data_IF_572659603787
#
_entry.id   IF_572659603787
#
_cell.length_a   1.000
_cell.length_b   1.000
_cell.length_c   1.000
_cell.angle_alpha   90.00
_cell.angle_beta   90.00
_cell.angle_gamma   90.00
#
_symmetry.space_group_name_H-M   'P 1'
#
loop_
_entity.id
_entity.type
_entity.pdbx_description
1 polymer ?
#
# COMPACT_ATOMS: atom_id res chain seq x y z
N UNK A 1 29.08 -35.36 4.37
CA UNK A 1 28.30 -35.28 3.76
C UNK A 1 27.13 -35.53 4.41
N UNK A 2 26.39 -34.52 5.20
CA UNK A 2 24.97 -34.43 5.64
C UNK A 2 23.54 -34.31 4.67
N UNK A 3 23.12 -35.43 4.22
CA UNK A 3 22.07 -34.77 3.40
C UNK A 3 21.00 -33.78 4.25
N UNK A 4 20.89 -32.85 3.65
CA UNK A 4 20.28 -31.27 3.97
C UNK A 4 19.16 -31.54 3.57
N UNK A 5 17.79 -32.19 4.74
CA UNK A 5 16.53 -32.53 4.58
C UNK A 5 15.80 -31.35 3.98
N UNK A 6 15.22 -31.58 2.55
CA UNK A 6 14.19 -30.30 1.61
C UNK A 6 13.23 -29.64 2.76
N UNK A 7 12.54 -30.82 3.88
CA UNK A 7 11.25 -30.37 4.05
C UNK A 7 11.15 -29.45 5.23
N UNK A 8 12.75 -28.65 5.47
CA UNK A 8 12.13 -27.27 6.71
C UNK A 8 12.41 -26.00 5.98
N UNK A 9 11.53 -25.57 4.88
CA UNK A 9 11.35 -24.22 4.77
C UNK A 9 9.51 -24.63 4.81
N UNK A 10 9.27 -24.04 5.84
CA UNK A 10 7.36 -23.84 6.19
C UNK A 10 6.89 -22.74 5.06
N UNK A 11 6.70 -23.62 3.99
CA UNK A 11 5.74 -22.79 2.95
C UNK A 11 4.43 -21.80 3.62
N UNK A 12 4.63 -21.00 3.70
CA UNK A 12 3.62 -19.68 4.25
C UNK A 12 2.50 -19.80 3.62
N UNK A 13 2.49 -20.43 2.46
CA UNK A 13 0.93 -21.20 1.99
C UNK A 13 0.66 -22.26 1.42
N UNK A 14 -0.63 -23.18 1.94
CA UNK A 14 -0.59 -24.40 1.31
C UNK A 14 -1.18 -24.37 -0.19
N UNK A 15 -1.32 -23.06 -0.80
CA UNK A 15 -1.79 -23.33 -2.27
C UNK A 15 -1.64 -21.81 -2.86
N UNK A 16 -0.96 -21.93 -3.82
CA UNK A 16 -0.95 -20.76 -4.94
C UNK A 16 -1.26 -21.40 -6.69
N UNK A 17 -2.11 -20.26 -6.91
CA UNK A 17 -2.70 -20.39 -8.11
C UNK A 17 -3.02 -18.94 -9.15
N UNK A 18 -1.56 -19.00 -9.70
CA UNK A 18 -1.75 -17.89 -11.06
C UNK A 18 -3.52 -17.81 -12.03
N UNK A 19 -4.31 -16.94 -11.20
CA UNK A 19 -5.80 -17.08 -11.86
C UNK A 19 -5.48 -17.38 -13.47
N UNK A 20 -4.45 -16.63 -14.48
CA UNK A 20 -4.07 -16.62 -15.98
C UNK A 20 -4.01 -17.63 -16.09
N UNK A 21 -3.43 -18.58 -15.32
CA UNK A 21 -2.90 -20.08 -15.99
C UNK A 21 -3.81 -21.11 -15.53
N UNK A 22 -4.81 -20.94 -14.68
CA UNK A 22 -5.58 -22.35 -14.17
C UNK A 22 -6.86 -22.19 -15.11
N UNK A 23 -7.17 -21.16 -15.97
CA UNK A 23 -8.69 -20.83 -16.21
C UNK A 23 -10.18 -21.29 -15.97
N UNK A 24 -11.33 -21.25 -16.33
CA UNK A 24 -12.60 -21.48 -15.45
C UNK A 24 -13.17 -20.57 -15.66
N UNK A 25 -14.39 -20.64 -15.12
CA UNK A 25 -15.57 -20.18 -15.83
C UNK A 25 -16.06 -19.24 -14.72
N UNK A 26 -16.40 -18.32 -14.56
CA UNK A 26 -16.27 -16.95 -13.44
C UNK A 26 -17.88 -17.67 -12.70
N UNK A 27 -18.71 -18.23 -13.36
CA UNK A 27 -19.74 -18.82 -12.19
C UNK A 27 -19.42 -19.89 -11.60
N UNK A 28 -18.76 -20.50 -11.87
CA UNK A 28 -17.42 -21.91 -10.77
C UNK A 28 -16.51 -20.96 -9.55
N UNK A 29 -15.86 -20.19 -10.13
CA UNK A 29 -14.69 -19.33 -9.96
C UNK A 29 -15.05 -18.19 -8.48
N UNK A 30 -16.40 -17.72 -8.70
CA UNK A 30 -17.25 -16.75 -7.98
C UNK A 30 -17.94 -17.53 -7.02
N UNK A 31 -18.25 -18.49 -6.85
CA UNK A 31 -19.01 -19.79 -5.99
C UNK A 31 -17.73 -19.95 -4.92
N UNK A 32 -16.64 -20.28 -5.37
CA UNK A 32 -15.47 -20.80 -4.21
C UNK A 32 -14.86 -19.73 -3.68
N UNK A 33 -14.71 -18.60 -4.73
CA UNK A 33 -13.89 -17.44 -3.92
C UNK A 33 -14.93 -15.84 -4.14
N UNK A 34 -15.90 -15.62 -3.55
CA UNK A 34 -16.90 -15.02 -3.21
C UNK A 34 -16.35 -13.27 -3.31
N UNK A 35 -15.06 -13.59 -2.91
CA UNK A 35 -13.88 -12.34 -2.95
C UNK A 35 -13.74 -11.65 -4.07
N UNK A 36 -13.15 -12.38 -5.37
CA UNK A 36 -12.77 -12.32 -6.44
C UNK A 36 -13.33 -10.93 -7.65
N UNK A 37 -13.43 -10.16 -7.41
CA UNK A 37 -13.74 -9.12 -8.24
C UNK A 37 -13.69 -9.42 -9.64
N UNK A 38 -15.00 -9.09 -10.26
CA UNK A 38 -15.32 -9.70 -11.44
C UNK A 38 -14.75 -8.89 -12.70
N UNK A 39 -13.49 -7.77 -12.50
CA UNK A 39 -12.94 -6.84 -13.21
C UNK A 39 -11.48 -7.71 -13.31
N UNK A 40 -11.27 -8.35 -12.38
CA UNK A 40 -9.74 -8.86 -12.22
C UNK A 40 -9.74 -10.53 -12.73
N UNK A 41 -10.73 -11.30 -12.69
CA UNK A 41 -10.97 -12.19 -13.59
C UNK A 41 -11.00 -12.19 -14.71
N UNK A 42 -11.64 -10.74 -15.19
CA UNK A 42 -11.85 -10.29 -16.73
C UNK A 42 -10.32 -9.84 -17.00
N UNK A 43 -9.71 -9.13 -16.45
CA UNK A 43 -8.40 -8.99 -16.66
C UNK A 43 -7.14 -10.00 -17.06
N UNK A 44 -7.57 -11.27 -15.98
CA UNK A 44 -6.95 -12.39 -16.18
C UNK A 44 -6.83 -12.98 -17.32
N UNK A 45 -7.77 -13.05 -18.09
CA UNK A 45 -8.16 -13.48 -19.28
C UNK A 45 -7.62 -12.81 -20.53
N UNK A 46 -7.22 -11.61 -20.58
CA UNK A 46 -6.71 -11.30 -21.04
C UNK A 46 -4.56 -11.38 -21.59
N UNK A 47 -4.07 -11.26 -22.40
CA UNK A 47 -2.99 -11.13 -22.97
C UNK A 47 -2.11 -10.64 -22.02
N UNK A 48 -0.60 -11.13 -21.51
CA UNK A 48 0.04 -10.33 -20.85
C UNK A 48 0.66 -9.08 -21.06
N UNK A 49 0.56 -8.48 -22.35
CA UNK A 49 0.57 -7.27 -22.52
C UNK A 49 -0.22 -6.28 -22.54
N UNK A 50 -1.58 -6.68 -22.64
CA UNK A 50 -2.98 -6.17 -22.51
C UNK A 50 -3.04 -5.92 -21.09
N UNK A 51 -2.51 -6.79 -20.19
CA UNK A 51 -3.23 -6.48 -18.11
C UNK A 51 -2.77 -5.30 -17.98
N UNK A 52 -1.18 -5.54 -18.51
CA UNK A 52 -0.24 -3.69 -18.05
C UNK A 52 -0.73 -2.86 -18.53
N UNK A 53 -1.36 -2.61 -19.54
CA UNK A 53 -2.15 -0.98 -20.57
C UNK A 53 -3.39 -0.81 -19.95
N UNK A 54 -4.21 -2.20 -19.52
CA UNK A 54 -5.96 -1.82 -18.68
C UNK A 54 -5.23 -1.45 -17.88
N UNK A 55 -4.35 -1.59 -16.68
CA UNK A 55 -4.37 -1.79 -15.53
C UNK A 55 -3.76 0.08 -15.18
N UNK A 56 -2.81 0.18 -16.16
CA UNK A 56 -2.25 1.25 -16.09
C UNK A 56 -3.54 2.33 -16.11
N UNK A 57 -4.13 2.18 -17.24
CA UNK A 57 -5.17 3.10 -17.94
C UNK A 57 -6.60 3.27 -16.77
N UNK A 58 -6.38 1.89 -15.95
CA UNK A 58 -7.71 1.55 -14.90
C UNK A 58 -7.21 2.82 -13.83
N UNK A 59 -5.65 2.60 -13.29
CA UNK A 59 -5.42 3.99 -12.53
C UNK A 59 -5.26 5.44 -12.65
N UNK A 60 -5.02 5.41 -13.81
CA UNK A 60 -4.92 6.85 -14.57
C UNK A 60 -7.03 7.49 -14.40
N UNK A 61 -7.46 6.46 -14.69
CA UNK A 61 -9.18 6.96 -14.78
C UNK A 61 -9.39 6.78 -13.59
N UNK A 62 -8.86 6.61 -12.12
CA UNK A 62 -9.49 6.32 -10.90
C UNK A 62 -8.63 7.42 -9.81
N UNK A 63 -7.30 7.69 -10.24
CA UNK A 63 -6.92 8.86 -9.14
C UNK A 63 -7.33 9.95 -10.13
N UNK A 64 -7.41 11.08 -8.75
CA UNK A 64 -7.81 12.63 -8.91
C UNK A 64 -6.33 13.18 -9.52
N UNK A 65 -6.58 13.76 -11.40
CA UNK A 65 -5.34 14.69 -11.31
C UNK A 65 -5.78 16.05 -11.21
N UNK A 66 -6.75 16.26 -10.88
CA UNK A 66 -6.84 17.60 -10.43
C UNK A 66 -5.91 17.84 -9.30
N UNK A 67 -4.54 18.34 -9.48
CA UNK A 67 -3.75 18.97 -8.64
C UNK A 67 -2.66 19.46 -9.86
N UNK A 68 -2.04 20.91 -9.51
CA UNK A 68 -1.24 21.24 -9.94
C UNK A 68 -0.02 20.47 -10.77
N UNK A 69 0.20 19.43 -10.12
CA UNK A 69 1.23 18.19 -10.51
C UNK A 69 0.40 16.93 -11.07
N UNK A 70 -0.50 17.11 -11.44
CA UNK A 70 -1.44 16.25 -12.29
C UNK A 70 -0.39 15.15 -13.45
N UNK A 71 0.08 16.43 -14.08
CA UNK A 71 1.10 15.67 -15.17
C UNK A 71 2.50 15.08 -14.67
N UNK A 72 3.21 15.38 -13.77
CA UNK A 72 4.17 14.42 -13.30
C UNK A 72 3.47 13.13 -12.54
N UNK A 73 2.17 12.98 -11.92
CA UNK A 73 1.45 11.75 -11.42
C UNK A 73 1.24 10.81 -13.12
N UNK A 74 0.86 11.66 -13.70
CA UNK A 74 0.71 10.43 -15.16
C UNK A 74 2.34 10.20 -15.23
N UNK A 75 3.19 11.07 -15.80
CA UNK A 75 4.48 10.69 -16.19
C UNK A 75 5.07 9.27 -15.19
N UNK A 76 5.18 9.39 -13.45
CA UNK A 76 5.32 8.86 -12.73
C UNK A 76 4.66 7.31 -13.07
N UNK A 77 3.42 7.16 -12.72
CA UNK A 77 2.48 6.07 -13.28
C UNK A 77 3.11 5.27 -14.74
N UNK A 78 3.36 6.24 -15.54
CA UNK A 78 4.11 5.45 -16.63
C UNK A 78 5.25 4.85 -16.74
N UNK A 79 6.17 5.53 -16.19
CA UNK A 79 7.49 5.41 -15.30
C UNK A 79 7.17 3.70 -14.43
N UNK A 80 6.49 3.50 -13.95
CA UNK A 80 6.58 2.74 -13.02
C UNK A 80 5.44 1.55 -14.06
N UNK A 81 4.33 1.64 -14.57
CA UNK A 81 4.34 0.37 -15.33
C UNK A 81 4.83 0.41 -16.72
N UNK A 82 5.90 1.21 -17.11
CA UNK A 82 7.33 0.46 -18.03
C UNK A 82 8.20 -0.55 -17.70
N UNK A 83 7.92 -0.42 -15.87
CA UNK A 83 8.62 -1.51 -15.49
C UNK A 83 8.31 -2.64 -14.78
N UNK A 84 6.63 -2.73 -15.55
CA UNK A 84 6.08 -3.92 -15.07
C UNK A 84 6.47 -4.69 -16.21
N UNK A 85 6.55 -5.96 -15.76
CA UNK A 85 6.84 -7.40 -17.08
C UNK A 85 5.52 -7.58 -17.13
N UNK A 86 4.21 -7.89 -15.85
CA UNK A 86 3.05 -7.91 -15.67
C UNK A 86 2.61 -8.24 -14.64
N UNK A 87 1.02 -7.87 -15.05
CA UNK A 87 0.06 -7.84 -13.87
C UNK A 87 -0.69 -8.98 -13.77
N UNK A 88 -0.81 -9.99 -12.58
CA UNK A 88 -1.26 -11.31 -12.32
C UNK A 88 -2.08 -11.13 -11.36
N UNK A 89 -3.52 -12.15 -11.55
CA UNK A 89 -4.38 -12.43 -10.23
C UNK A 89 -3.94 -13.84 -9.48
N UNK A 90 -3.42 -13.75 -8.50
CA UNK A 90 -3.06 -14.81 -7.84
C UNK A 90 -3.98 -15.35 -7.03
N UNK A 91 -4.41 -16.10 -6.15
CA UNK A 91 -5.22 -16.90 -4.97
C UNK A 91 -4.12 -17.25 -4.75
N UNK A 92 -4.53 -17.25 -3.24
CA UNK A 92 -3.50 -18.22 -2.12
C UNK A 92 -4.48 -18.47 -0.59
N UNK A 93 -3.68 -19.63 -0.39
CA UNK A 93 -4.90 -20.35 1.04
C UNK A 93 -3.38 -20.77 1.47
N UNK A 94 -3.39 -20.29 3.09
CA UNK A 94 -2.61 -20.05 4.12
C UNK A 94 -2.13 -21.91 4.37
N UNK A 95 -3.71 -21.78 4.65
CA UNK A 95 -4.03 -23.61 5.25
C UNK A 95 -4.98 -24.68 4.85
N UNK A 96 -4.61 -25.64 4.90
CA UNK A 96 -6.28 -26.67 4.13
C UNK A 96 -7.28 -25.89 4.76
N UNK A 97 -8.44 -26.01 3.76
CA UNK A 97 -9.86 -25.78 3.54
C UNK A 97 -9.92 -24.36 4.48
N UNK A 98 -8.82 -23.16 4.36
CA UNK A 98 -9.09 -21.51 4.56
C UNK A 98 -9.48 -21.56 3.51
N UNK A 99 -10.06 -20.24 3.65
CA UNK A 99 -10.73 -19.29 2.09
C UNK A 99 -9.62 -19.07 1.29
N UNK A 100 -9.92 -18.61 -0.15
CA UNK A 100 -8.86 -17.91 -0.79
C UNK A 100 -8.91 -16.66 -0.48
N UNK A 101 -7.39 -16.27 -0.68
CA UNK A 101 -7.32 -14.36 -0.55
C UNK A 101 -6.96 -14.14 -2.19
N UNK A 102 -7.24 -13.09 -2.29
CA UNK A 102 -6.97 -12.84 -4.34
C UNK A 102 -6.61 -11.46 -4.08
N UNK A 103 -5.33 -11.69 -4.72
CA UNK A 103 -4.14 -10.97 -4.41
C UNK A 103 -3.88 -10.36 -6.27
N UNK A 104 -3.57 -9.09 -6.33
CA UNK A 104 -3.41 -8.44 -7.85
C UNK A 104 -1.69 -8.27 -7.68
N UNK A 105 -0.94 -8.72 -8.61
CA UNK A 105 0.62 -8.93 -8.35
C UNK A 105 1.09 -8.25 -9.70
N UNK A 106 1.68 -7.04 -9.55
CA UNK A 106 2.52 -5.85 -10.07
C UNK A 106 3.67 -7.15 -10.45
N UNK A 107 4.21 -7.98 -11.35
CA UNK A 107 5.59 -8.52 -11.14
C UNK A 107 6.70 -7.63 -12.15
N UNK A 108 7.80 -7.01 -11.51
CA UNK A 108 8.50 -6.11 -11.65
C UNK A 108 9.77 -6.55 -12.93
N UNK A 109 10.28 -6.10 -13.84
CA UNK A 109 11.24 -6.27 -14.80
C UNK A 109 12.99 -6.58 -14.04
N UNK A 110 13.57 -7.76 -14.88
CA UNK A 110 14.89 -8.19 -13.90
C UNK A 110 14.81 -8.63 -12.92
N UNK A 111 13.35 -9.70 -12.45
CA UNK A 111 13.03 -10.36 -11.03
C UNK A 111 13.86 -9.01 -9.92
N UNK A 112 13.58 -8.05 -10.14
CA UNK A 112 13.83 -6.92 -8.86
C UNK A 112 12.94 -6.98 -7.98
N UNK A 113 11.92 -7.41 -8.05
CA UNK A 113 10.53 -7.82 -6.78
C UNK A 113 9.19 -7.63 -7.83
N UNK A 114 7.77 -7.50 -6.63
CA UNK A 114 7.00 -7.36 -7.19
C UNK A 114 6.25 -6.24 -6.21
N UNK A 115 5.12 -5.62 -6.47
CA UNK A 115 3.93 -5.17 -5.38
C UNK A 115 2.82 -6.35 -5.44
N UNK A 116 2.14 -5.90 -4.83
CA UNK A 116 0.72 -6.45 -4.34
C UNK A 116 0.02 -5.52 -3.79
N UNK A 117 -1.81 -5.91 -4.62
CA UNK A 117 -2.75 -5.46 -4.02
C UNK A 117 -3.97 -5.95 -3.72
N UNK A 118 -4.19 -5.81 -2.42
CA UNK A 118 -5.66 -6.31 -2.44
C UNK A 118 -6.98 -6.05 -3.29
N UNK A 119 -8.37 -6.80 -3.35
CA UNK A 119 -9.29 -6.56 -4.18
C UNK A 119 -9.66 -5.14 -3.66
N UNK A 120 -10.77 -4.10 -4.64
CA UNK A 120 -10.60 -2.86 -4.18
C UNK A 120 -11.57 -3.06 -3.02
N UNK A 121 -12.11 -1.90 -2.25
CA UNK A 121 -12.61 -1.23 -1.48
C UNK A 121 -13.93 -1.22 -1.82
N UNK A 122 -14.84 -1.55 -1.45
CA UNK A 122 -16.67 -1.12 -1.97
C UNK A 122 -17.37 0.03 -1.42
N UNK A 123 -18.14 0.75 -2.11
CA UNK A 123 -18.22 2.68 -1.59
C UNK A 123 -18.87 2.20 -0.22
N UNK A 124 -19.63 0.84 0.47
CA UNK A 124 -20.21 0.88 1.95
C UNK A 124 -18.60 1.29 2.55
N UNK A 125 -17.68 -0.09 2.04
CA UNK A 125 -16.11 -0.12 3.21
C UNK A 125 -15.94 1.61 3.01
N UNK A 126 -15.87 2.50 1.99
CA UNK A 126 -15.08 3.18 2.25
C UNK A 126 -15.63 4.70 2.47
N UNK A 127 -17.31 4.66 2.82
CA UNK A 127 -18.26 5.45 3.80
C UNK A 127 -17.97 4.95 4.96
N UNK A 128 -17.71 3.38 5.11
CA UNK A 128 -17.74 3.15 6.85
C UNK A 128 -16.24 3.77 7.62
N UNK A 129 -14.90 3.19 6.67
CA UNK A 129 -14.04 3.84 6.75
C UNK A 129 -13.94 5.21 7.57
N UNK A 130 -14.42 6.15 6.61
CA UNK A 130 -14.79 8.05 6.62
C UNK A 130 -15.73 8.10 7.71
N UNK A 131 -16.95 7.57 8.16
CA UNK A 131 -17.96 7.35 9.67
C UNK A 131 -16.85 7.25 10.95
N UNK A 132 -15.63 6.43 10.63
CA UNK A 132 -15.05 5.50 12.14
C UNK A 132 -13.98 7.20 12.19
N UNK A 133 -13.36 8.18 11.09
CA UNK A 133 -13.16 8.87 11.08
C UNK A 133 -13.35 10.43 11.07
N UNK A 134 -14.80 10.28 11.65
CA UNK A 134 -15.66 11.27 11.42
C UNK A 134 -15.60 12.80 11.57
N UNK A 135 -14.59 12.78 12.59
CA UNK A 135 -13.86 14.25 12.98
C UNK A 135 -12.90 15.02 12.15
N UNK A 136 -12.53 13.42 10.73
CA UNK A 136 -11.40 14.11 10.12
C UNK A 136 -12.35 13.44 8.84
N UNK A 137 -11.51 14.83 7.83
CA UNK A 137 -12.03 14.53 6.20
C UNK A 137 -10.61 13.83 5.61
N UNK A 138 -11.18 12.02 5.40
CA UNK A 138 -9.92 11.58 4.44
C UNK A 138 -9.79 12.20 3.74
N UNK A 139 -8.26 11.81 2.90
CA UNK A 139 -7.93 12.57 1.91
C UNK A 139 -8.42 12.25 0.41
N UNK A 140 -9.08 12.73 -0.41
CA UNK A 140 -10.07 11.74 -1.37
C UNK A 140 -9.47 11.05 -2.33
N UNK A 141 -8.14 11.30 -2.88
CA UNK A 141 -7.03 10.60 -3.37
C UNK A 141 -6.42 9.66 -2.80
N UNK A 142 -6.90 9.05 -1.44
CA UNK A 142 -6.52 8.19 -0.48
C UNK A 142 -7.83 6.94 -0.86
N UNK A 143 -9.12 7.85 -0.62
CA UNK A 143 -10.01 6.93 -0.79
C UNK A 143 -10.54 6.45 -2.27
N UNK A 144 -9.85 7.12 -3.62
CA UNK A 144 -10.23 7.03 -4.96
C UNK A 144 -8.81 5.62 -4.64
N UNK A 145 -7.63 5.68 -4.04
CA UNK A 145 -6.83 4.46 -4.40
C UNK A 145 -7.27 2.98 -3.65
N UNK A 146 -8.13 3.22 -2.51
CA UNK A 146 -8.67 2.67 -1.85
C UNK A 146 -10.13 1.40 -2.97
N UNK A 147 -9.88 2.21 -3.89
CA UNK A 147 -10.88 2.17 -4.86
C UNK A 147 -10.28 0.95 -5.76
N UNK A 148 -8.76 1.03 -6.18
CA UNK A 148 -8.06 0.48 -6.64
C UNK A 148 -7.77 -1.21 -5.96
N UNK A 149 -7.25 -0.73 -5.09
CA UNK A 149 -6.41 -1.68 -3.98
C UNK A 149 -6.38 -1.61 -2.21
N UNK A 150 -7.66 -2.13 -2.07
CA UNK A 150 -7.90 -2.24 -0.11
C UNK A 150 -6.42 -3.11 0.45
N UNK A 151 -5.52 -2.00 0.23
CA UNK A 151 -3.87 -1.98 0.81
C UNK A 151 -2.95 -2.69 -0.28
N UNK A 152 -1.51 -2.58 -0.09
CA UNK A 152 -0.99 -2.47 -1.50
C UNK A 152 0.58 -2.40 -0.39
N UNK A 153 1.38 -3.48 -0.97
CA UNK A 153 2.75 -3.42 -0.24
C UNK A 153 3.32 -3.88 -1.29
N UNK A 154 5.09 -3.55 -1.34
CA UNK A 154 6.13 -4.28 -1.79
C UNK A 154 6.72 -5.43 -1.37
N UNK A 155 6.94 -6.83 -2.01
CA UNK A 155 6.88 -8.13 -1.44
C UNK A 155 7.76 -8.17 -0.26
N UNK A 156 9.04 -7.38 0.34
CA UNK A 156 9.28 -7.19 1.15
C UNK A 156 8.70 -6.24 2.81
N UNK A 157 7.79 -6.16 2.55
CA UNK A 157 7.02 -4.98 3.18
C UNK A 157 5.96 -4.87 3.82
N UNK A 158 4.97 -4.32 4.39
CA UNK A 158 3.68 -4.65 5.34
C UNK A 158 3.17 -3.66 4.56
N UNK A 159 3.32 -2.81 4.08
CA UNK A 159 2.19 -1.75 3.09
C UNK A 159 1.28 -0.95 3.46
N UNK A 160 0.39 -0.86 2.48
CA UNK A 160 -0.54 0.35 3.07
C UNK A 160 -1.75 -0.93 3.62
N UNK A 161 -2.74 -0.06 4.42
CA UNK A 161 -3.05 -0.60 5.64
C UNK A 161 -4.42 -1.31 5.59
N UNK A 162 -4.78 -2.23 4.94
CA UNK A 162 -6.52 -2.53 4.72
C UNK A 162 -7.25 -2.00 5.67
N UNK A 163 -8.29 -1.41 4.91
CA UNK A 163 -9.42 -0.69 6.06
C UNK A 163 -10.12 -1.19 6.95
N UNK A 164 -10.14 -2.96 7.02
CA UNK A 164 -10.48 -3.52 8.04
C UNK A 164 -9.54 -3.54 9.16
N UNK A 165 -8.35 -3.38 8.68
CA UNK A 165 -7.24 -2.73 9.90
C UNK A 165 -6.72 -1.53 10.84
N UNK A 166 -7.71 -0.78 10.09
CA UNK A 166 -7.07 0.69 9.73
C UNK A 166 -7.73 1.31 11.40
N UNK A 167 -8.88 0.93 12.00
CA UNK A 167 -9.00 1.48 13.27
C UNK A 167 -8.09 0.71 14.14
N UNK A 168 -7.98 -1.06 13.83
CA UNK A 168 -6.98 -1.74 14.86
C UNK A 168 -5.71 -0.97 15.27
N UNK A 169 -5.41 -0.19 13.94
CA UNK A 169 -3.90 0.10 13.93
C UNK A 169 -3.95 1.71 14.52
N UNK A 170 -4.83 2.25 14.03
CA UNK A 170 -4.65 3.84 14.63
C UNK A 170 -4.98 3.25 16.70
N UNK A 171 -5.76 2.28 17.01
CA UNK A 171 -5.85 1.95 18.44
C UNK A 171 -4.53 2.16 18.99
N UNK A 172 -3.68 1.59 18.63
CA UNK A 172 -2.43 0.23 18.52
C UNK A 172 -1.69 1.74 18.60
N UNK A 173 -1.32 2.46 17.73
CA UNK A 173 -0.22 3.63 17.46
C UNK A 173 -1.28 4.47 18.96
N UNK A 174 -2.33 5.24 19.27
CA UNK A 174 -2.21 6.24 20.01
C UNK A 174 -2.28 5.25 21.65
N UNK A 175 -2.01 3.83 21.64
CA UNK A 175 -1.74 3.28 22.90
C UNK A 175 0.32 3.61 23.09
N UNK A 176 0.54 3.01 21.76
CA UNK A 176 2.21 3.40 22.03
C UNK A 176 1.98 4.77 22.13
N UNK A 177 1.68 6.28 21.52
CA UNK A 177 1.96 7.35 21.81
C UNK A 177 0.87 7.71 23.04
N UNK A 178 0.32 6.98 24.03
CA UNK A 178 0.04 7.20 25.38
C UNK A 178 1.49 7.11 26.69
N UNK A 179 1.65 6.47 25.77
CA UNK A 179 3.45 6.48 26.96
C UNK A 179 4.06 7.51 27.37
N UNK A 180 4.76 8.11 25.86
CA UNK A 180 5.74 9.09 25.41
C UNK A 180 4.46 10.59 25.27
N UNK A 181 5.58 11.76 25.32
CA UNK A 181 5.69 12.89 24.62
C UNK A 181 5.37 12.54 23.15
N UNK A 182 4.57 12.90 22.16
CA UNK A 182 4.92 13.36 20.25
C UNK A 182 5.33 14.52 20.61
N UNK A 183 6.80 14.70 20.22
CA UNK A 183 7.53 15.96 19.64
C UNK A 183 7.97 15.83 18.61
N UNK A 184 7.79 17.13 17.80
CA UNK A 184 8.23 17.16 16.40
C UNK A 184 10.16 17.41 15.89
N UNK A 185 10.60 17.74 15.51
CA UNK A 185 12.15 17.70 15.86
C UNK A 185 12.76 19.00 16.02
N UNK A 186 11.96 20.10 16.26
CA UNK A 186 11.78 21.56 16.68
C UNK A 186 11.46 21.84 18.09
N UNK A 187 11.12 20.99 18.40
CA UNK A 187 10.63 20.65 20.56
C UNK A 187 8.88 20.65 20.07
N UNK A 188 8.34 20.57 18.98
CA UNK A 188 6.67 21.27 19.18
C UNK A 188 6.00 19.99 19.80
N UNK A 189 5.46 19.92 21.21
CA UNK A 189 4.07 18.88 21.58
C UNK A 189 3.03 18.67 20.41
N UNK A 190 3.50 17.66 19.84
CA UNK A 190 1.89 17.29 19.13
C UNK A 190 0.88 16.35 19.43
N UNK A 191 -0.06 16.49 19.82
CA UNK A 191 -1.11 15.86 20.21
C UNK A 191 -1.08 14.53 18.96
N UNK A 192 -1.22 13.31 19.88
CA UNK A 192 -1.24 11.63 19.13
C UNK A 192 -2.34 11.75 18.46
N UNK A 193 -3.48 12.15 18.47
CA UNK A 193 -5.01 11.87 18.13
C UNK A 193 -5.13 12.59 16.55
N UNK A 194 -3.71 13.53 16.45
CA UNK A 194 -3.43 14.05 15.09
C UNK A 194 -3.49 13.07 13.98
N UNK A 195 -2.47 12.30 14.47
CA UNK A 195 -1.74 11.08 13.13
C UNK A 195 -2.90 9.85 13.26
N UNK A 196 -3.42 9.76 11.74
CA UNK A 196 -3.94 8.52 11.19
C UNK A 196 -2.89 7.88 10.40
N UNK A 197 -2.43 6.66 11.04
CA UNK A 197 -2.03 5.65 10.07
C UNK A 197 -2.86 5.09 8.53
N UNK A 198 -1.73 4.81 7.94
CA UNK A 198 -2.52 4.66 6.34
C UNK A 198 -1.45 3.30 6.01
N UNK A 199 -0.12 3.70 6.68
CA UNK A 199 0.94 2.81 5.84
C UNK A 199 1.92 2.10 6.80
N UNK A 200 2.11 1.06 7.14
CA UNK A 200 3.36 0.50 8.18
C UNK A 200 4.64 -0.12 6.84
N UNK A 201 5.76 0.15 8.00
CA UNK A 201 6.59 -0.58 7.30
C UNK A 201 7.64 -1.53 8.12
N UNK A 202 7.19 -3.10 6.94
CA UNK A 202 8.23 -3.17 7.67
C UNK A 202 7.74 -4.44 8.66
N UNK A 203 6.83 -4.16 9.40
CA UNK A 203 6.09 -4.62 10.67
C UNK A 203 6.74 -3.75 12.07
N UNK A 204 7.72 -2.81 11.72
CA UNK A 204 8.45 -2.48 12.46
C UNK A 204 7.32 -1.19 12.91
N UNK A 205 7.06 -0.80 13.94
CA UNK A 205 6.38 0.29 14.26
C UNK A 205 6.45 1.44 13.85
N UNK A 206 6.57 1.89 12.50
CA UNK A 206 6.80 2.73 11.73
C UNK A 206 6.09 2.82 10.36
N UNK A 207 5.00 4.35 10.41
CA UNK A 207 4.32 4.74 9.87
C UNK A 207 4.05 5.73 9.20
N UNK A 208 3.16 5.69 8.11
CA UNK A 208 3.05 7.18 7.17
C UNK A 208 1.90 7.41 7.64
N UNK A 209 1.23 8.54 8.53
CA UNK A 209 0.47 9.33 8.98
C UNK A 209 -0.45 10.18 8.44
N UNK A 210 -1.48 10.54 7.93
CA UNK A 210 -1.96 11.88 8.09
C UNK A 210 -2.07 12.65 9.09
N UNK A 211 -1.26 13.80 9.14
CA UNK A 211 -1.53 14.48 10.30
C UNK A 211 -2.54 15.71 10.06
N UNK A 212 -3.78 15.56 10.69
CA UNK A 212 -4.89 16.44 10.49
C UNK A 212 -4.34 17.72 11.14
N UNK A 213 -3.11 18.17 11.48
CA UNK A 213 -2.68 19.33 12.12
C UNK A 213 -2.01 20.41 10.99
N UNK A 214 -1.86 19.56 9.65
CA UNK A 214 -0.94 20.05 8.58
C UNK A 214 -1.69 19.92 7.32
N UNK A 215 -1.98 21.28 6.96
CA UNK A 215 -2.51 21.30 5.67
C UNK A 215 -2.25 22.04 4.09
N UNK A 216 -1.25 21.38 3.61
CA UNK A 216 -0.77 22.08 2.79
C UNK A 216 -1.37 22.32 1.55
N UNK A 217 -1.70 23.77 1.20
CA UNK A 217 -3.15 23.98 0.02
C UNK A 217 -4.31 23.02 0.28
N UNK A 218 -4.53 23.37 1.18
CA UNK A 218 -5.85 22.70 1.55
C UNK A 218 -6.39 21.53 1.65
N UNK A 219 -5.57 20.52 1.22
CA UNK A 219 -5.47 19.10 1.99
C UNK A 219 -4.61 18.47 3.17
N UNK A 220 -5.01 17.47 3.26
CA UNK A 220 -3.94 16.68 4.79
C UNK A 220 -2.85 16.39 4.00
N UNK A 221 -1.75 16.80 4.48
CA UNK A 221 -0.50 16.46 4.00
C UNK A 221 -0.15 14.69 5.30
N UNK A 222 0.59 14.18 4.93
CA UNK A 222 1.19 13.03 5.76
C UNK A 222 2.64 13.04 6.31
N UNK A 223 3.00 12.69 7.18
CA UNK A 223 4.22 12.62 8.20
C UNK A 223 4.91 11.32 8.66
N UNK A 224 6.11 10.40 7.99
CA UNK A 224 6.50 9.74 8.83
C UNK A 224 6.63 9.65 10.01
N UNK A 225 5.99 8.70 10.99
CA UNK A 225 6.49 8.04 11.97
C UNK A 225 7.25 7.41 12.70
N UNK A 226 8.50 7.33 13.73
CA UNK A 226 9.07 5.90 14.08
C UNK A 226 8.93 5.86 15.52
N UNK A 227 8.49 4.96 16.03
CA UNK A 227 8.54 4.76 17.62
C UNK A 227 9.74 4.51 18.34
N UNK A 228 11.02 4.51 17.47
CA UNK A 228 12.28 4.42 17.56
C UNK A 228 12.85 5.83 18.35
N UNK A 229 12.39 6.43 17.47
CA UNK A 229 12.78 8.37 17.62
C UNK A 229 11.79 8.90 18.52
N UNK A 230 10.30 8.17 18.57
CA UNK A 230 9.02 8.66 19.14
C UNK A 230 8.48 10.59 18.59
N UNK A 231 9.25 10.39 17.42
CA UNK A 231 9.09 11.92 16.46
C UNK A 231 8.31 11.61 15.04
N UNK A 232 8.01 12.69 14.41
CA UNK A 232 7.44 12.77 13.33
C UNK A 232 8.67 13.44 12.39
N UNK A 233 8.58 12.79 11.08
CA UNK A 233 9.15 14.38 9.57
C UNK A 233 8.22 15.86 10.51
N UNK A 234 10.09 16.52 9.83
CA UNK A 234 10.49 17.55 9.53
C UNK A 234 9.57 18.22 8.28
N UNK A 235 8.28 18.48 8.64
CA UNK A 235 7.11 18.94 7.67
C UNK A 235 7.08 20.68 7.41
N UNK A 236 8.05 20.86 7.92
CA UNK A 236 8.34 22.73 7.57
C UNK A 236 8.97 23.25 6.92
N UNK A 237 10.28 22.35 6.62
CA UNK A 237 11.01 22.27 5.55
C UNK A 237 10.92 22.53 4.20
N UNK A 238 9.97 23.04 3.56
CA UNK A 238 8.96 22.97 2.53
C UNK A 238 10.06 22.64 1.12
N UNK A 239 11.31 22.57 1.45
CA UNK A 239 12.64 22.31 0.35
C UNK A 239 13.05 21.06 0.38
N UNK A 240 12.54 20.25 1.77
CA UNK A 240 13.29 18.78 2.28
C UNK A 240 12.20 17.97 2.43
N UNK A 241 10.71 18.06 1.80
CA UNK A 241 9.92 17.37 2.22
C UNK A 241 9.91 15.51 2.15
N UNK A 242 10.25 15.68 1.02
CA UNK A 242 10.55 14.25 0.52
C UNK A 242 11.73 13.66 1.07
N UNK A 243 13.01 14.03 1.52
CA UNK A 243 13.76 13.61 2.07
C UNK A 243 13.67 13.43 3.86
N UNK A 244 12.69 14.35 4.09
CA UNK A 244 12.10 14.09 5.28
C UNK A 244 10.83 13.03 5.56
N UNK A 245 10.62 12.52 4.43
CA UNK A 245 9.64 11.46 4.27
C UNK A 245 7.78 12.44 4.39
N UNK A 246 7.66 13.56 4.22
CA UNK A 246 6.94 14.32 4.32
C UNK A 246 6.26 14.42 3.47
N UNK A 247 4.84 14.55 3.07
CA UNK A 247 4.20 14.72 2.13
C UNK A 247 3.11 15.53 1.52
N UNK A 248 2.82 16.39 1.01
CA UNK A 248 1.91 16.92 0.63
C UNK A 248 0.53 16.70 0.33
N UNK A 249 0.32 15.48 -0.46
CA UNK A 249 -0.89 14.21 -0.84
C UNK A 249 -0.37 12.93 -0.57
N UNK A 250 -1.52 12.01 -0.52
CA UNK A 250 -1.54 10.83 -0.36
C UNK A 250 -0.60 10.32 -1.88
N UNK A 251 -1.21 11.01 -2.74
CA UNK A 251 -0.73 10.68 -4.26
C UNK A 251 0.93 11.07 -4.19
N UNK A 252 1.35 12.31 -3.84
CA UNK A 252 3.04 12.56 -3.56
C UNK A 252 3.64 11.24 -3.00
N UNK A 253 3.07 11.05 -2.08
CA UNK A 253 3.59 9.80 -1.00
C UNK A 253 3.54 8.58 -2.00
N UNK A 254 2.56 8.01 -3.00
CA UNK A 254 2.39 6.90 -3.25
C UNK A 254 3.46 6.97 -4.55
N UNK A 255 3.97 7.99 -5.41
CA UNK A 255 4.56 8.37 -6.15
C UNK A 255 6.36 8.22 -5.70
N UNK A 256 6.31 8.30 -4.45
CA UNK A 256 7.73 8.00 -3.87
C UNK A 256 7.89 6.61 -4.08
N UNK A 257 6.69 6.11 -3.42
CA UNK A 257 6.74 4.54 -2.87
C UNK A 257 6.84 3.76 -4.00
N UNK A 258 6.46 4.01 -5.18
CA UNK A 258 6.77 3.67 -6.69
C UNK A 258 7.66 3.37 -7.11
N UNK A 259 8.50 4.50 -6.94
CA UNK A 259 10.28 4.91 -7.58
C UNK A 259 10.72 4.24 -6.64
N UNK A 260 10.84 3.68 -5.09
CA UNK A 260 11.87 3.14 -4.52
C UNK A 260 11.94 1.76 -4.63
N UNK A 261 12.20 1.13 -6.15
CA UNK A 261 12.54 -0.16 -6.44
C UNK A 261 14.02 -0.75 -6.08
N UNK A 262 15.18 0.16 -5.51
CA UNK A 262 16.17 0.04 -5.31
C UNK A 262 16.46 -1.66 -4.31
N UNK A 263 17.25 -1.94 -5.24
CA UNK A 263 17.45 -3.50 -4.21
C UNK A 263 18.19 -2.97 -3.04
N UNK A 264 18.07 -2.95 -1.56
CA UNK A 264 18.30 -2.48 -0.51
C UNK A 264 19.75 -3.34 -0.85
N UNK A 265 20.78 -2.72 -1.39
CA UNK A 265 22.11 -3.24 -0.94
C UNK A 265 22.42 -3.60 0.32
N UNK A 266 22.72 -4.68 1.11
CA UNK A 266 23.13 -5.26 2.33
C UNK A 266 24.12 -4.06 2.69
N UNK A 267 24.37 -3.52 1.92
CA UNK A 267 25.70 -2.45 2.55
C UNK A 267 25.76 -1.10 3.36
N UNK A 268 23.89 -1.24 2.97
CA UNK A 268 24.05 -0.03 3.45
C UNK A 268 23.38 -0.11 4.81
N UNK A 269 23.63 -1.18 5.83
CA UNK A 269 23.00 -1.20 7.17
C UNK A 269 24.05 -1.00 7.95
N UNK A 270 25.11 -0.94 7.54
CA UNK A 270 26.59 -0.92 8.24
C UNK A 270 26.92 0.79 8.33
N UNK A 271 26.53 1.66 7.62
CA UNK A 271 26.89 2.78 7.74
C UNK A 271 26.57 4.44 7.78
N UNK A 272 25.87 3.95 9.42
CA UNK A 272 25.60 5.44 10.10
C UNK A 272 25.87 5.12 11.47
#
# INVERSE_FOLDING_TARGET
MTEENPEKYSSLFHQVFPLHEVGGKWEELSKKIPLLPRGWFELSCLPREDRVEFTRDYWLTKLPFVCPRGHLLEERLAQFFATCDDVGVFLTQEKPNSPFSVHMVYMLEDDVGFFQGGPPASDETVALVQKQFQSFTLPPDYLAFLQIHDGFSKYTDTGLIKTKNLVRTYQHLQHILSEDLLVRPDGEILNPSSLIPFYESFGLHCYQCFHTGWHPGDEIGNVYFTEYEMTISNYLDEEKLEENLAFTTFLSWLVFYLEDISPIRASDVHGA
#
